data_IF_154088598937
#
_entry.id   IF_154088598937
#
_cell.length_a   1.000
_cell.length_b   1.000
_cell.length_c   1.000
_cell.angle_alpha   90.00
_cell.angle_beta   90.00
_cell.angle_gamma   90.00
#
_symmetry.space_group_name_H-M   'P 1'
#
loop_
_entity.id
_entity.type
_entity.pdbx_description
1 polymer ?
#
# COMPACT_ATOMS: atom_id res chain seq x y z
N UNK A 1 -41.63 38.87 -10.33
CA UNK A 1 -40.36 38.11 -9.35
C UNK A 1 -40.50 38.49 -8.41
N UNK A 2 -40.78 37.40 -7.64
CA UNK A 2 -40.64 36.89 -5.79
C UNK A 2 -39.92 35.72 -5.72
N UNK A 3 -38.45 36.08 -5.30
CA UNK A 3 -38.07 34.63 -4.65
C UNK A 3 -38.31 34.36 -3.56
N UNK A 4 -39.14 33.44 -2.85
CA UNK A 4 -39.24 32.84 -1.80
C UNK A 4 -38.20 32.27 -0.77
N UNK A 5 -37.32 33.33 0.11
CA UNK A 5 -36.03 33.39 0.50
C UNK A 5 -36.34 31.48 1.85
N UNK A 6 -36.63 30.86 1.68
CA UNK A 6 -36.90 30.25 2.92
C UNK A 6 -35.18 29.79 3.54
N UNK A 7 -35.64 31.05 4.52
CA UNK A 7 -34.26 30.47 5.31
C UNK A 7 -34.59 29.32 6.20
N UNK A 8 -32.90 28.69 6.16
CA UNK A 8 -33.05 27.54 7.20
C UNK A 8 -32.83 27.39 8.54
N UNK A 9 -33.94 27.42 9.10
CA UNK A 9 -34.11 27.43 10.41
C UNK A 9 -33.45 26.05 11.03
N UNK A 10 -33.19 25.29 10.68
CA UNK A 10 -32.98 23.74 11.01
C UNK A 10 -31.44 23.77 11.14
N UNK A 11 -30.47 24.54 10.21
CA UNK A 11 -28.92 24.65 10.24
C UNK A 11 -28.26 24.02 11.45
N UNK A 12 -28.67 24.72 12.95
CA UNK A 12 -27.81 24.14 14.06
C UNK A 12 -28.32 23.18 14.30
N UNK A 13 -29.50 21.88 14.15
CA UNK A 13 -29.88 20.71 14.38
C UNK A 13 -29.61 19.88 13.40
N UNK A 14 -29.39 20.32 12.26
CA UNK A 14 -28.66 19.66 11.46
C UNK A 14 -27.37 19.46 11.27
N UNK A 15 -26.35 20.36 12.27
CA UNK A 15 -25.22 20.19 12.00
C UNK A 15 -24.81 19.31 13.56
N UNK A 16 -25.76 19.32 14.15
CA UNK A 16 -25.59 18.77 15.28
C UNK A 16 -26.48 17.45 15.21
N UNK A 17 -26.89 16.61 14.36
CA UNK A 17 -26.92 15.77 13.70
C UNK A 17 -25.51 15.00 13.02
N UNK A 18 -24.85 15.53 12.49
CA UNK A 18 -23.28 15.45 12.12
C UNK A 18 -22.27 15.08 12.74
N UNK A 19 -22.22 16.13 13.94
CA UNK A 19 -21.50 15.82 15.16
C UNK A 19 -21.46 14.39 15.71
N UNK A 20 -22.39 13.81 15.82
CA UNK A 20 -23.28 12.19 16.74
C UNK A 20 -22.09 11.55 16.24
N UNK A 21 -21.70 11.20 14.61
CA UNK A 21 -20.79 10.46 13.96
C UNK A 21 -19.85 10.63 14.57
N UNK A 22 -18.78 10.52 15.77
CA UNK A 22 -17.87 10.08 16.40
C UNK A 22 -16.66 11.34 15.35
N UNK A 23 -15.87 11.73 16.19
CA UNK A 23 -14.67 12.62 16.19
C UNK A 23 -14.22 12.12 15.04
N UNK A 24 -14.53 13.37 14.02
CA UNK A 24 -13.48 13.43 12.50
C UNK A 24 -12.53 12.75 12.17
N UNK A 25 -12.07 12.32 11.07
CA UNK A 25 -10.89 11.75 10.74
C UNK A 25 -9.96 12.87 10.56
N UNK A 26 -8.71 12.48 11.97
CA UNK A 26 -7.73 13.65 11.68
C UNK A 26 -6.56 13.63 10.80
N UNK A 27 -7.05 12.88 9.75
CA UNK A 27 -5.94 12.23 9.21
C UNK A 27 -6.98 12.40 7.85
N UNK A 28 -6.17 12.54 6.39
CA UNK A 28 -7.03 12.57 5.44
C UNK A 28 -6.39 11.60 4.07
N UNK A 29 -7.49 11.19 3.53
CA UNK A 29 -7.59 9.81 2.88
C UNK A 29 -5.89 9.88 2.24
N UNK A 30 -5.01 10.90 1.60
CA UNK A 30 -3.96 11.05 1.64
C UNK A 30 -2.96 10.65 2.48
N UNK A 31 -3.40 11.30 3.48
CA UNK A 31 -1.97 10.82 4.64
C UNK A 31 -1.90 9.63 4.90
N UNK A 32 -3.27 8.59 4.76
CA UNK A 32 -2.81 7.30 5.16
C UNK A 32 -2.29 6.79 3.95
N UNK A 33 -2.75 7.31 2.80
CA UNK A 33 -2.46 6.34 1.61
C UNK A 33 -0.53 6.52 1.65
N UNK A 34 -0.52 7.56 1.83
CA UNK A 34 1.38 7.74 2.19
C UNK A 34 1.81 7.06 3.37
N UNK A 35 1.51 6.99 4.47
CA UNK A 35 1.46 6.10 5.26
C UNK A 35 1.51 4.45 5.37
N UNK A 36 0.65 4.31 4.42
CA UNK A 36 0.47 2.90 3.83
C UNK A 36 1.26 2.14 2.36
N UNK A 37 1.81 3.44 1.96
CA UNK A 37 3.03 3.34 0.88
C UNK A 37 4.26 2.64 1.62
N UNK A 38 4.39 3.91 2.84
CA UNK A 38 5.96 3.98 3.41
C UNK A 38 5.81 1.85 3.85
N UNK A 39 4.75 1.66 4.45
CA UNK A 39 4.37 0.42 5.05
C UNK A 39 4.91 -0.46 3.70
N UNK A 40 4.73 -0.66 2.96
CA UNK A 40 4.69 -1.50 1.71
C UNK A 40 6.09 -1.55 0.99
N UNK A 41 6.48 -0.30 1.10
CA UNK A 41 7.85 -0.24 0.58
C UNK A 41 8.80 -0.82 1.68
N UNK A 42 8.64 -0.59 2.80
CA UNK A 42 10.16 -0.61 4.11
C UNK A 42 9.43 -1.89 4.64
N UNK A 43 8.65 -2.57 4.48
CA UNK A 43 7.93 -3.95 4.83
C UNK A 43 7.49 -3.71 5.96
N UNK A 44 7.33 -2.90 6.82
CA UNK A 44 7.06 -2.05 8.04
C UNK A 44 5.95 -3.01 8.83
N UNK A 45 5.91 -3.74 9.81
CA UNK A 45 4.50 -3.58 10.40
C UNK A 45 4.40 -2.73 11.13
N UNK A 46 2.38 -2.09 11.06
CA UNK A 46 2.02 -1.25 11.79
C UNK A 46 2.46 -0.11 12.67
N UNK A 47 2.62 -1.04 13.58
CA UNK A 47 3.63 -0.61 15.23
C UNK A 47 4.75 0.22 14.75
N UNK A 48 5.72 -0.83 13.79
CA UNK A 48 7.22 0.09 13.70
C UNK A 48 6.78 1.66 12.80
N UNK A 49 5.58 1.05 11.86
CA UNK A 49 5.43 2.39 10.69
C UNK A 49 4.87 3.25 11.83
N UNK A 50 4.18 3.78 12.88
CA UNK A 50 4.21 4.99 13.76
C UNK A 50 4.96 5.36 14.36
N UNK A 51 6.07 4.69 15.18
CA UNK A 51 6.80 5.56 15.46
C UNK A 51 8.48 5.74 14.46
N UNK A 52 7.97 5.15 13.11
CA UNK A 52 8.94 5.49 11.80
C UNK A 52 8.41 6.99 11.53
N UNK A 53 6.91 6.94 11.30
CA UNK A 53 6.42 8.21 10.92
C UNK A 53 6.67 9.23 11.88
N UNK A 54 6.23 9.40 13.08
CA UNK A 54 6.96 10.15 14.28
C UNK A 54 8.34 10.76 14.44
N UNK A 55 9.16 9.22 13.86
CA UNK A 55 10.46 9.89 13.78
C UNK A 55 11.11 11.04 12.55
N UNK A 56 10.19 10.49 11.57
CA UNK A 56 10.09 11.36 10.25
C UNK A 56 9.77 12.76 11.05
N UNK A 57 8.47 13.16 11.21
CA UNK A 57 8.21 14.10 11.79
C UNK A 57 9.45 15.18 12.99
N UNK A 58 9.46 14.09 13.72
CA UNK A 58 10.79 15.32 14.73
C UNK A 58 12.20 15.36 13.92
N UNK A 59 12.50 14.54 13.09
CA UNK A 59 13.28 15.32 12.21
C UNK A 59 13.89 16.13 11.10
N UNK A 60 12.05 16.36 10.76
CA UNK A 60 11.75 17.81 10.44
C UNK A 60 11.30 18.59 11.02
N UNK A 61 11.65 18.60 11.90
CA UNK A 61 11.00 20.07 12.93
C UNK A 61 9.64 20.07 12.64
N UNK A 62 8.68 19.53 12.79
CA UNK A 62 7.14 19.55 12.16
C UNK A 62 6.11 19.65 13.65
N UNK A 63 5.37 20.10 13.69
CA UNK A 63 4.46 19.89 14.99
C UNK A 63 3.43 19.26 14.82
N UNK A 64 3.98 17.87 13.72
CA UNK A 64 2.38 17.08 13.47
C UNK A 64 2.83 15.67 14.42
N UNK A 65 1.68 14.83 15.10
CA UNK A 65 1.14 14.04 15.18
C UNK A 65 1.54 12.88 14.50
N UNK A 66 2.20 12.00 14.79
CA UNK A 66 1.79 10.28 13.68
C UNK A 66 0.67 9.40 13.74
N UNK A 67 -0.48 9.34 12.43
CA UNK A 67 -1.58 8.70 12.91
C UNK A 67 -0.80 7.60 13.99
N UNK A 68 -1.96 6.80 14.81
CA UNK A 68 -1.97 5.93 15.06
C UNK A 68 -2.22 4.31 14.77
N UNK A 69 -1.58 3.71 14.94
CA UNK A 69 -1.79 2.20 14.45
C UNK A 69 -3.17 1.74 14.46
N UNK A 70 -3.99 1.99 15.35
CA UNK A 70 -5.70 1.85 14.98
C UNK A 70 -6.14 2.60 13.91
N UNK A 71 -5.72 4.21 13.85
CA UNK A 71 -6.32 4.75 13.09
C UNK A 71 -6.13 4.08 11.67
N UNK A 72 -4.64 4.13 11.12
CA UNK A 72 -3.82 3.30 9.71
C UNK A 72 -5.01 1.84 9.74
N UNK A 73 -4.99 1.09 10.61
CA UNK A 73 -5.71 -0.12 10.60
C UNK A 73 -6.84 -0.05 9.71
N UNK A 74 -7.48 0.72 10.99
CA UNK A 74 -9.47 0.91 10.72
C UNK A 74 -9.43 1.91 9.54
N UNK A 75 -8.70 2.90 8.85
CA UNK A 75 -8.46 3.29 7.80
C UNK A 75 -8.29 2.60 5.98
N UNK A 76 -7.05 1.64 6.71
CA UNK A 76 -6.31 0.47 5.19
C UNK A 76 -7.67 0.06 4.38
N UNK A 77 -8.85 -0.42 5.37
CA UNK A 77 -9.86 -1.17 4.38
C UNK A 77 -10.65 0.14 4.00
N UNK A 78 -11.01 1.23 3.71
CA UNK A 78 -11.61 2.12 3.09
C UNK A 78 -10.59 3.07 2.13
N UNK A 79 -9.33 3.23 2.50
CA UNK A 79 -8.35 4.12 1.51
C UNK A 79 -8.02 3.12 0.64
N UNK A 80 -8.10 3.28 -0.58
CA UNK A 80 -7.37 2.74 -2.10
C UNK A 80 -6.12 3.30 -2.03
N UNK A 81 -4.90 2.40 -1.52
CA UNK A 81 -3.60 2.90 -2.25
C UNK A 81 -3.43 2.62 -3.68
N UNK A 82 -2.77 3.36 -4.63
CA UNK A 82 -2.41 3.45 -6.07
C UNK A 82 -0.92 2.31 -6.05
N UNK A 83 -0.39 2.23 -4.72
CA UNK A 83 1.15 1.46 -5.04
C UNK A 83 0.38 -0.20 -4.63
N UNK A 84 1.02 -0.73 -5.79
CA UNK A 84 1.06 -2.28 -5.47
C UNK A 84 2.45 -2.69 -6.17
N UNK A 85 2.95 -3.45 -4.51
CA UNK A 85 3.92 -4.02 -4.57
C UNK A 85 4.50 -5.09 -6.02
N UNK A 86 5.58 -4.96 -6.48
CA UNK A 86 5.57 -5.77 -7.66
C UNK A 86 5.17 -6.98 -7.73
N UNK A 87 4.28 -8.23 -8.39
CA UNK A 87 4.40 -9.42 -7.84
C UNK A 87 5.91 -9.84 -8.06
N UNK A 88 5.93 -11.11 -7.00
CA UNK A 88 7.25 -11.57 -7.26
C UNK A 88 7.37 -13.13 -7.79
N UNK A 89 6.38 -13.07 -9.26
CA UNK A 89 6.53 -13.73 -10.44
C UNK A 89 4.91 -14.25 -10.31
N UNK A 90 5.05 -15.17 -10.88
CA UNK A 90 3.78 -16.03 -11.29
C UNK A 90 3.43 -16.68 -10.28
N UNK A 91 2.01 -17.02 -9.26
CA UNK A 91 1.83 -17.15 -7.99
C UNK A 91 1.53 -19.08 -8.81
N UNK A 92 2.33 -19.96 -8.41
CA UNK A 92 1.65 -21.54 -8.62
C UNK A 92 0.70 -22.29 -7.48
N UNK A 93 0.91 -21.86 -6.27
CA UNK A 93 0.30 -22.33 -4.94
C UNK A 93 0.36 -21.45 -4.03
N UNK A 94 -1.18 -21.72 -3.43
CA UNK A 94 -1.53 -20.98 -2.61
C UNK A 94 -1.81 -21.80 -1.44
N UNK A 95 -0.94 -22.05 -0.08
CA UNK A 95 -1.19 -22.54 0.71
C UNK A 95 -2.01 -21.64 2.28
N UNK A 96 -3.04 -21.89 2.40
CA UNK A 96 -3.84 -21.31 3.67
C UNK A 96 -4.06 -22.40 4.65
N UNK A 97 -2.86 -22.04 6.07
CA UNK A 97 -3.09 -22.81 7.43
C UNK A 97 -3.91 -21.92 8.27
N UNK A 98 -4.16 -22.04 9.79
CA UNK A 98 -4.29 -21.51 10.77
C UNK A 98 -3.85 -20.51 11.31
N UNK A 99 -2.19 -20.30 10.80
CA UNK A 99 -2.17 -19.13 11.03
C UNK A 99 -1.91 -18.09 10.49
N UNK A 100 -2.17 -18.09 8.75
CA UNK A 100 -2.10 -17.34 7.68
C UNK A 100 -1.86 -17.88 6.32
N UNK A 101 -1.86 -16.86 5.18
CA UNK A 101 -1.68 -17.23 3.93
C UNK A 101 -0.22 -17.22 3.37
N UNK A 102 0.22 -18.38 2.60
CA UNK A 102 1.61 -18.33 2.38
C UNK A 102 1.60 -18.60 0.83
N UNK A 103 2.65 -17.86 0.02
CA UNK A 103 2.08 -17.71 -1.53
C UNK A 103 3.73 -18.40 -2.01
N UNK A 104 3.41 -19.51 -2.83
CA UNK A 104 4.80 -19.91 -3.23
C UNK A 104 4.90 -19.50 -4.94
N UNK A 105 5.49 -19.10 -5.29
CA UNK A 105 6.38 -18.76 -6.33
C UNK A 105 7.84 -19.28 -7.08
N UNK A 106 7.70 -20.20 -7.80
CA UNK A 106 8.56 -20.88 -8.23
C UNK A 106 9.36 -19.81 -9.22
N UNK A 107 10.98 -19.34 -8.63
CA UNK A 107 12.32 -18.86 -9.35
C UNK A 107 12.50 -20.31 -10.77
N UNK A 108 11.99 -19.81 -11.91
CA UNK A 108 12.63 -20.62 -12.87
C UNK A 108 14.05 -20.06 -12.57
N UNK A 109 15.17 -21.21 -12.62
CA UNK A 109 16.62 -20.88 -12.22
C UNK A 109 17.21 -20.39 -14.00
N UNK A 110 17.72 -19.26 -14.17
CA UNK A 110 18.20 -18.70 -15.37
C UNK A 110 19.52 -19.64 -16.16
N UNK A 111 19.65 -20.98 -15.35
CA UNK A 111 20.75 -21.86 -15.45
C UNK A 111 19.97 -22.71 -16.87
N UNK A 112 18.73 -22.77 -17.51
CA UNK A 112 18.26 -23.56 -18.39
C UNK A 112 18.68 -22.35 -19.56
N UNK A 113 18.35 -21.32 -19.92
CA UNK A 113 18.99 -20.31 -20.50
C UNK A 113 20.12 -20.45 -21.16
N UNK A 114 21.01 -20.60 -20.10
CA UNK A 114 22.72 -20.60 -20.73
C UNK A 114 23.13 -21.86 -21.01
N UNK A 115 22.61 -23.04 -20.66
CA UNK A 115 22.97 -24.51 -21.21
C UNK A 115 22.24 -24.41 -22.47
N UNK A 116 20.91 -23.81 -22.94
CA UNK A 116 20.94 -24.11 -24.59
C UNK A 116 21.22 -23.29 -25.27
N UNK A 117 21.88 -21.77 -24.97
CA UNK A 117 22.73 -21.18 -25.44
C UNK A 117 24.12 -21.61 -25.89
N UNK A 118 24.69 -22.39 -25.08
CA UNK A 118 25.87 -22.73 -25.06
C UNK A 118 25.83 -23.77 -26.30
N UNK A 119 24.86 -24.92 -26.60
CA UNK A 119 24.73 -26.03 -27.02
C UNK A 119 24.23 -25.60 -28.42
N UNK A 120 23.67 -24.64 -28.91
CA UNK A 120 23.35 -23.81 -29.96
C UNK A 120 24.14 -23.20 -30.79
N UNK A 121 24.76 -22.64 -30.65
CA UNK A 121 25.61 -21.48 -31.35
C UNK A 121 27.30 -22.18 -31.72
N UNK A 122 28.24 -23.38 -30.35
CA UNK A 122 29.28 -23.82 -31.12
C UNK A 122 29.46 -24.45 -31.75
N UNK A 123 28.50 -25.49 -32.30
CA UNK A 123 28.38 -26.02 -33.80
C UNK A 123 28.44 -25.42 -34.60
N UNK A 124 27.65 -24.02 -35.12
CA UNK A 124 27.58 -23.09 -36.07
C UNK A 124 29.11 -22.30 -36.01
N UNK A 125 29.58 -21.73 -35.16
CA UNK A 125 31.04 -21.51 -35.01
C UNK A 125 32.00 -22.72 -35.60
N UNK A 126 32.05 -23.56 -35.23
CA UNK A 126 33.14 -24.68 -35.52
C UNK A 126 32.80 -24.68 -36.59
N UNK A 127 32.00 -25.09 -37.78
CA UNK A 127 31.54 -25.15 -39.26
C UNK A 127 32.13 -24.33 -40.09
N UNK A 128 31.61 -22.56 -39.97
CA UNK A 128 32.25 -21.52 -40.06
C UNK A 128 33.52 -20.82 -40.02
N UNK A 129 34.64 -21.70 -39.85
CA UNK A 129 35.93 -21.17 -39.62
C UNK A 129 36.90 -22.11 -40.13
N UNK A 130 36.29 -23.36 -40.82
CA UNK A 130 37.22 -23.62 -41.81
C UNK A 130 37.37 -23.09 -42.78
#
# INVERSE_FOLDING_TARGET
MGKAEKKITNWAQYNKALCKRGRGFQYSDTAIETALMIKGIFYLPLRALQGFIYSIFELLDVPLTSPDYTCISKRSKTVQVKYRNKSKGAIRHIAIDSTGLKVFGVVEPQTDLINNAENEWIPYIAENLK
#
